data_IF_048376653589
#
_entry.id   IF_048376653589
#
_cell.length_a   1.000
_cell.length_b   1.000
_cell.length_c   1.000
_cell.angle_alpha   90.00
_cell.angle_beta   90.00
_cell.angle_gamma   90.00
#
_symmetry.space_group_name_H-M   'P 1'
#
loop_
_entity.id
_entity.type
_entity.pdbx_description
1 polymer ?
#
# COMPACT_ATOMS: atom_id res chain seq x y z
N UNK A 1 -6.20 3.16 13.58
CA UNK A 1 -4.88 2.83 12.67
C UNK A 1 -5.07 1.57 12.16
N UNK A 2 -4.06 1.07 10.98
CA UNK A 2 -4.16 -0.32 10.80
C UNK A 2 -4.18 -1.49 11.94
N UNK A 3 -3.47 -1.50 12.96
CA UNK A 3 -3.57 -2.19 13.97
C UNK A 3 -4.73 -2.65 14.33
N UNK A 4 -5.58 -1.38 14.53
CA UNK A 4 -6.92 -1.44 15.15
C UNK A 4 -7.84 -1.85 13.99
N UNK A 5 -7.35 -1.67 13.01
CA UNK A 5 -8.18 -2.19 11.76
C UNK A 5 -7.85 -3.59 11.92
N UNK A 6 -7.10 -4.27 11.77
CA UNK A 6 -6.24 -5.37 11.99
C UNK A 6 -7.13 -6.11 13.39
N UNK A 7 -7.62 -5.51 14.58
CA UNK A 7 -7.54 -6.58 15.86
C UNK A 7 -9.66 -6.06 15.42
N UNK A 8 -10.10 -5.33 15.16
CA UNK A 8 -11.71 -4.89 15.22
C UNK A 8 -12.15 -5.62 13.94
N UNK A 9 -11.53 -6.03 12.67
CA UNK A 9 -11.81 -6.84 11.84
C UNK A 9 -11.36 -8.58 11.44
N UNK A 10 -10.65 -8.43 12.50
CA UNK A 10 -9.74 -10.21 12.04
C UNK A 10 -9.02 -10.35 11.21
N UNK A 11 -8.10 -9.24 10.22
CA UNK A 11 -7.56 -8.79 9.22
C UNK A 11 -5.94 -9.11 9.62
N UNK A 12 -5.10 -10.42 8.65
CA UNK A 12 -3.96 -10.82 9.34
C UNK A 12 -3.31 -9.36 8.12
N UNK A 13 -2.70 -8.66 8.77
CA UNK A 13 -1.57 -7.54 8.15
C UNK A 13 -0.94 -7.96 7.02
N UNK A 14 0.19 -9.25 7.54
CA UNK A 14 1.33 -9.48 6.63
C UNK A 14 0.77 -10.26 5.40
N UNK A 15 -0.64 -10.82 5.16
CA UNK A 15 -0.98 -11.31 3.82
C UNK A 15 -1.87 -9.96 3.16
N UNK A 16 -2.11 -8.53 3.76
CA UNK A 16 -2.95 -7.31 3.39
C UNK A 16 -1.83 -6.53 2.33
N UNK A 17 -2.29 -5.59 1.54
CA UNK A 17 -1.63 -4.65 1.16
C UNK A 17 -2.28 -3.15 1.93
N UNK A 18 -1.44 -2.18 1.67
CA UNK A 18 -1.42 -1.30 2.14
C UNK A 18 -1.61 0.06 0.87
N UNK A 19 -2.57 0.55 0.16
CA UNK A 19 -2.31 0.97 -0.84
C UNK A 19 -3.00 2.83 -0.48
N UNK A 20 -1.86 3.73 -1.05
CA UNK A 20 -1.64 5.24 -0.83
C UNK A 20 -0.67 5.76 -1.85
N UNK A 21 -1.16 7.26 -1.52
CA UNK A 21 0.21 8.25 -2.36
C UNK A 21 0.61 9.04 -1.59
N UNK A 22 1.44 8.86 -0.83
CA UNK A 22 2.64 9.35 0.04
C UNK A 22 3.43 8.13 0.75
N UNK A 23 4.49 8.99 1.04
CA UNK A 23 5.64 8.06 2.03
C UNK A 23 5.62 7.49 2.90
N UNK A 24 4.53 8.61 3.60
CA UNK A 24 3.50 8.40 5.49
C UNK A 24 2.92 6.63 4.85
N UNK A 25 2.39 6.46 4.04
CA UNK A 25 0.99 5.32 3.40
C UNK A 25 2.13 4.17 3.72
N UNK A 26 2.93 3.96 2.86
CA UNK A 26 4.46 3.20 2.41
C UNK A 26 5.04 3.19 3.66
N UNK A 27 5.47 4.15 4.63
CA UNK A 27 5.97 3.47 5.93
C UNK A 27 5.11 3.40 6.78
N UNK A 28 4.11 3.55 7.07
CA UNK A 28 2.68 2.62 7.89
C UNK A 28 2.17 1.66 7.43
N UNK A 29 2.19 1.35 6.01
CA UNK A 29 2.25 0.18 5.55
C UNK A 29 3.15 -1.31 6.02
N UNK A 30 4.38 -0.67 5.83
CA UNK A 30 5.75 -1.56 5.83
C UNK A 30 6.07 -1.52 7.91
N UNK A 31 5.58 -0.19 8.59
CA UNK A 31 5.63 -0.85 10.06
C UNK A 31 4.47 -1.85 10.47
N UNK A 32 3.28 -1.47 10.12
CA UNK A 32 2.03 -2.65 10.58
C UNK A 32 2.88 -4.09 9.76
N UNK A 33 3.38 -4.51 8.82
CA UNK A 33 3.67 -5.46 8.22
C UNK A 33 2.94 -5.92 6.76
N UNK A 34 2.40 -4.45 6.45
CA UNK A 34 1.51 -5.05 4.98
C UNK A 34 2.80 -5.02 3.77
N UNK A 35 2.57 -5.32 2.80
CA UNK A 35 2.37 -5.28 1.34
C UNK A 35 1.96 -3.75 1.05
N UNK A 36 3.00 -2.71 0.64
CA UNK A 36 2.90 -1.69 0.10
C UNK A 36 2.53 -1.54 -1.83
N UNK A 37 1.98 -0.48 -2.04
CA UNK A 37 1.43 0.40 -2.69
C UNK A 37 1.71 1.53 -3.19
N UNK A 38 2.32 2.39 -3.70
CA UNK A 38 2.51 3.85 -3.84
C UNK A 38 1.49 3.89 -5.31
N UNK A 39 0.75 4.76 -4.91
CA UNK A 39 -0.33 5.46 -6.38
C UNK A 39 0.58 6.44 -6.57
N UNK A 40 1.12 6.64 -7.79
CA UNK A 40 1.62 7.57 -8.78
C UNK A 40 1.06 9.15 -8.74
N UNK A 41 0.35 9.73 -7.93
CA UNK A 41 -0.89 10.59 -7.64
C UNK A 41 0.05 12.34 -7.73
N UNK A 42 0.02 13.22 -8.72
CA UNK A 42 0.58 14.02 -9.11
C UNK A 42 0.51 15.26 -8.09
N UNK A 43 -0.93 15.09 -7.57
CA UNK A 43 -1.82 16.16 -6.72
C UNK A 43 -0.70 16.29 -5.18
N UNK A 44 -0.36 14.97 -4.88
CA UNK A 44 0.48 14.46 -3.91
C UNK A 44 1.72 14.40 -3.85
N UNK A 45 2.35 14.86 -4.68
CA UNK A 45 4.35 14.83 -5.05
C UNK A 45 4.45 15.35 -3.70
N UNK A 46 4.53 16.92 -3.28
CA UNK A 46 4.58 17.33 -2.04
C UNK A 46 4.72 16.73 -0.76
N UNK A 47 4.21 15.86 -0.50
CA UNK A 47 3.94 14.74 0.19
C UNK A 47 5.20 13.54 0.37
N UNK A 48 6.14 13.25 -1.07
CA UNK A 48 7.07 12.62 -1.51
C UNK A 48 8.17 12.99 -1.02
N UNK A 49 8.99 12.49 0.13
CA UNK A 49 10.75 12.95 0.14
C UNK A 49 11.72 11.98 -0.48
N UNK A 50 10.50 11.02 -1.04
CA UNK A 50 11.54 9.67 -1.63
C UNK A 50 12.05 8.79 -0.76
N UNK A 51 12.04 8.77 0.39
CA UNK A 51 12.36 7.72 1.51
C UNK A 51 11.79 6.76 1.23
N UNK A 52 10.34 6.72 1.32
CA UNK A 52 9.42 5.39 1.14
C UNK A 52 10.49 4.50 0.16
N UNK A 53 10.20 3.08 0.10
CA UNK A 53 10.50 1.99 -0.95
C UNK A 53 9.30 1.00 -0.65
N UNK A 54 8.10 1.70 -1.56
CA UNK A 54 7.51 0.69 -1.81
C UNK A 54 7.57 -0.49 -2.31
N UNK A 55 7.09 -1.62 -2.38
CA UNK A 55 7.12 -3.29 -2.90
C UNK A 55 6.13 -2.56 -4.44
N UNK A 56 5.37 -2.18 -5.08
CA UNK A 56 4.74 -1.69 -6.02
C UNK A 56 4.65 -0.53 -6.35
N UNK A 57 5.04 -0.16 -7.24
CA UNK A 57 3.96 1.44 -7.91
C UNK A 57 2.95 1.40 -8.94
N UNK A 58 1.97 1.95 -8.57
CA UNK A 58 0.87 2.55 -9.83
C UNK A 58 0.29 3.68 -9.63
N UNK A 59 -0.26 3.66 -11.23
CA UNK A 59 -0.63 5.49 -11.79
C UNK A 59 -1.81 5.61 -11.03
N UNK A 60 -2.39 4.67 -10.65
CA UNK A 60 -3.91 4.78 -10.28
C UNK A 60 -4.26 3.61 -9.12
N UNK A 61 -5.61 3.88 -8.70
CA UNK A 61 -6.11 2.48 -8.02
C UNK A 61 -6.57 1.41 -8.72
N UNK A 62 -6.96 1.98 -10.00
CA UNK A 62 -7.53 0.72 -10.34
C UNK A 62 -6.17 -0.06 -11.25
N UNK A 63 -5.28 0.47 -11.60
CA UNK A 63 -4.02 -0.52 -12.46
C UNK A 63 -3.27 -1.04 -10.70
N UNK A 64 -3.65 -0.20 -9.40
CA UNK A 64 -3.12 -0.87 -8.17
C UNK A 64 -4.18 -2.67 -7.75
N UNK A 65 -5.36 -2.04 -8.19
CA UNK A 65 -6.18 -3.53 -8.08
C UNK A 65 -5.73 -4.45 -9.15
N UNK A 66 -5.44 -3.88 -10.37
CA UNK A 66 -5.59 -4.81 -11.72
C UNK A 66 -4.26 -5.88 -11.06
N UNK A 67 -2.98 -4.60 -10.19
CA UNK A 67 -1.68 -5.33 -10.33
C UNK A 67 -2.16 -6.81 -9.06
N UNK A 68 -2.71 -6.26 -7.79
CA UNK A 68 -2.91 -6.83 -6.91
C UNK A 68 -3.41 -8.56 -7.26
N UNK A 69 -4.44 -8.57 -8.19
CA UNK A 69 -5.44 -9.92 -8.70
C UNK A 69 -4.22 -10.08 -9.91
N UNK A 70 -3.66 -9.92 -10.50
CA UNK A 70 -3.27 -10.29 -11.29
C UNK A 70 -1.64 -11.18 -10.32
N UNK A 71 -1.44 -10.62 -9.50
CA UNK A 71 -0.13 -11.37 -8.74
C UNK A 71 -0.67 -12.54 -7.86
N UNK A 72 -2.04 -12.83 -7.46
CA UNK A 72 -2.46 -14.06 -6.74
C UNK A 72 -2.75 -14.88 -8.10
N UNK A 73 -3.31 -14.82 -8.92
CA UNK A 73 -3.70 -15.69 -10.12
C UNK A 73 -2.33 -16.67 -10.39
N UNK A 74 -0.98 -16.56 -9.57
CA UNK A 74 -0.11 -17.17 -10.29
C UNK A 74 0.03 -18.20 -8.70
N UNK A 75 -0.17 -17.84 -7.66
CA UNK A 75 0.01 -18.92 -6.45
C UNK A 75 -0.58 -20.04 -6.59
#
# INVERSE_FOLDING_TARGET
MLLDAAKDLGIDLKRSWMIGDTDSDVLAGKAAGCRTVLIAHQPSAHKRAGSARPDAVAPDLGAAVTLLLSAELVD
#
